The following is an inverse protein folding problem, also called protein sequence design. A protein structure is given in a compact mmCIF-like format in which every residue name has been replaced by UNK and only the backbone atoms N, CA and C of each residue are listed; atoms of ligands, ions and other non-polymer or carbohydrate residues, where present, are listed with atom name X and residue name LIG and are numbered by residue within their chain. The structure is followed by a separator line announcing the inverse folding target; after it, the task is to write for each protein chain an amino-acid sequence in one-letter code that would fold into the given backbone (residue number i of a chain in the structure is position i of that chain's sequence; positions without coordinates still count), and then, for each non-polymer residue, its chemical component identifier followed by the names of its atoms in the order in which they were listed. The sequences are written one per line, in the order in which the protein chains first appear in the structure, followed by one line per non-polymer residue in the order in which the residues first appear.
data_IF_150447209009
#
_entry.id   IF_150447209009
#
_cell.length_a   1.000
_cell.length_b   1.000
_cell.length_c   1.000
_cell.angle_alpha   90.00
_cell.angle_beta   90.00
_cell.angle_gamma   90.00
#
_symmetry.space_group_name_H-M   'P 1'
#
loop_
_entity.id
_entity.type
_entity.pdbx_description
1 polymer ?
#
# COMPACT_ATOMS: atom_id res chain seq x y z
N UNK A 1 6.62 -29.67 -27.76
CA UNK A 1 7.52 -29.12 -26.46
C UNK A 1 6.65 -28.67 -26.00
N UNK A 2 5.82 -28.85 -24.35
CA UNK A 2 5.24 -28.05 -23.67
C UNK A 2 6.07 -27.16 -23.00
N UNK A 3 5.57 -25.93 -23.70
CA UNK A 3 6.57 -24.74 -22.58
C UNK A 3 6.01 -24.68 -21.02
N UNK A 4 6.82 -25.24 -20.82
CA UNK A 4 6.54 -25.15 -18.89
C UNK A 4 6.90 -24.01 -18.40
N UNK A 5 5.55 -23.09 -18.59
CA UNK A 5 5.77 -21.91 -17.91
C UNK A 5 6.03 -21.50 -16.49
N UNK A 6 7.17 -21.02 -16.67
CA UNK A 6 8.03 -21.44 -15.16
C UNK A 6 7.38 -20.05 -14.31
N UNK A 7 7.08 -20.92 -13.01
CA UNK A 7 6.05 -20.62 -12.09
C UNK A 7 6.51 -19.56 -11.59
N UNK A 8 6.10 -18.15 -11.56
CA UNK A 8 6.44 -17.13 -11.10
C UNK A 8 6.66 -17.00 -9.27
N UNK A 9 7.70 -16.52 -8.62
CA UNK A 9 7.55 -16.08 -7.23
C UNK A 9 6.43 -15.32 -6.89
N UNK A 10 6.73 -15.42 -5.80
CA UNK A 10 5.56 -14.42 -5.04
C UNK A 10 6.70 -13.85 -4.13
N UNK A 11 6.16 -12.12 -4.55
CA UNK A 11 6.92 -11.17 -3.79
C UNK A 11 5.54 -10.19 -2.67
N UNK A 12 6.19 -9.70 -2.12
CA UNK A 12 5.00 -9.01 -1.15
C UNK A 12 5.79 -7.65 -0.91
N UNK A 13 4.34 -6.46 -1.66
CA UNK A 13 4.69 -5.16 -1.63
C UNK A 13 3.69 -4.51 -0.44
N UNK A 14 4.24 -3.92 0.71
CA UNK A 14 3.60 -3.28 1.84
C UNK A 14 3.44 -1.69 1.25
N UNK A 15 1.98 -1.71 1.35
CA UNK A 15 2.18 -0.57 0.91
C UNK A 15 1.42 0.72 1.67
N UNK A 16 1.94 1.81 1.76
CA UNK A 16 1.49 3.38 2.61
C UNK A 16 1.21 4.63 1.71
N UNK A 17 0.43 4.92 2.07
CA UNK A 17 0.48 6.53 1.36
C UNK A 17 0.62 7.78 2.41
N UNK A 18 1.35 8.97 1.85
CA UNK A 18 1.03 10.42 2.60
C UNK A 18 0.68 11.02 1.70
N UNK A 19 -0.17 11.73 2.19
CA UNK A 19 -1.30 12.87 1.45
C UNK A 19 -1.41 14.03 1.87
N UNK A 20 -1.43 15.00 1.31
CA UNK A 20 -1.81 16.59 1.29
C UNK A 20 -2.97 16.66 1.82
N UNK A 21 -3.28 17.22 2.63
CA UNK A 21 -4.72 17.64 3.33
C UNK A 21 -4.75 18.63 4.51
N UNK A 22 -4.75 20.14 3.68
CA UNK A 22 -4.84 21.17 4.57
C UNK A 22 -6.09 21.47 5.24
N UNK A 23 -7.40 20.79 4.80
CA UNK A 23 -8.45 21.26 5.39
C UNK A 23 -9.33 19.66 5.40
N UNK A 24 -9.08 19.46 7.17
CA UNK A 24 -9.14 17.65 7.61
C UNK A 24 -10.52 17.06 6.90
N UNK A 25 -11.50 18.13 6.99
CA UNK A 25 -12.87 18.21 6.79
C UNK A 25 -13.31 17.87 5.31
N UNK A 26 -11.94 17.53 4.37
CA UNK A 26 -11.85 17.07 2.71
C UNK A 26 -11.27 15.93 2.67
N UNK A 27 -11.64 15.09 3.50
CA UNK A 27 -11.04 13.69 2.90
C UNK A 27 -11.60 13.40 2.01
N UNK A 28 -10.44 12.26 0.73
CA UNK A 28 -11.05 11.82 -0.41
C UNK A 28 -11.00 13.13 -1.62
N UNK A 29 -11.96 14.06 -1.64
CA UNK A 29 -12.04 15.46 -1.97
C UNK A 29 -10.82 16.60 -2.35
N UNK A 30 -10.09 17.02 -1.08
CA UNK A 30 -9.37 18.42 -1.41
C UNK A 30 -7.90 17.58 -0.84
N UNK A 31 -8.04 16.51 -0.78
CA UNK A 31 -6.89 15.70 -0.56
C UNK A 31 -6.22 15.27 -1.50
N UNK A 32 -4.36 15.70 -1.68
CA UNK A 32 -3.69 14.84 -2.69
C UNK A 32 -2.76 14.09 -2.09
N UNK A 33 -2.42 13.12 -3.12
CA UNK A 33 -1.21 12.17 -3.15
C UNK A 33 0.01 12.82 -3.43
N UNK A 34 0.88 12.96 -2.39
CA UNK A 34 2.44 13.06 -2.11
C UNK A 34 3.31 12.17 -1.84
N UNK A 35 3.37 11.46 -1.66
CA UNK A 35 3.80 10.31 -1.49
C UNK A 35 3.46 8.65 -1.47
N UNK A 36 3.89 7.84 -2.52
CA UNK A 36 3.45 6.54 -2.50
C UNK A 36 4.70 5.58 -1.98
N UNK A 37 4.68 5.34 -1.07
CA UNK A 37 5.86 4.24 -0.62
C UNK A 37 5.78 2.56 -0.82
N UNK A 38 6.40 2.17 -1.22
CA UNK A 38 6.49 0.58 -1.41
C UNK A 38 7.51 -0.30 -0.52
N UNK A 39 7.11 -0.88 0.04
CA UNK A 39 8.59 -1.61 0.74
C UNK A 39 8.04 -3.21 -0.24
N UNK A 40 9.10 -3.65 -0.47
CA UNK A 40 9.40 -5.20 -0.91
C UNK A 40 10.20 -5.91 -0.08
N UNK A 41 9.42 -7.26 -0.24
CA UNK A 41 9.56 -8.56 0.04
C UNK A 41 10.19 -9.56 -0.72
N UNK A 42 11.36 -9.91 -1.19
CA UNK A 42 11.43 -11.18 -2.14
C UNK A 42 10.75 -12.72 -1.00
N UNK A 43 11.04 -13.84 -2.07
CA UNK A 43 10.11 -15.14 -1.55
C UNK A 43 11.19 -15.43 -0.32
N UNK A 44 10.43 -15.54 0.80
CA UNK A 44 10.90 -15.99 2.08
C UNK A 44 11.25 -15.17 2.70
N UNK A 45 10.70 -13.80 2.77
CA UNK A 45 10.20 -12.35 3.52
C UNK A 45 11.52 -11.72 4.21
N UNK A 46 12.53 -11.84 3.33
CA UNK A 46 13.67 -11.09 3.08
C UNK A 46 13.08 -9.99 2.63
N UNK A 47 13.72 -8.48 3.11
CA UNK A 47 13.77 -6.88 2.82
C UNK A 47 14.62 -7.35 1.53
N UNK A 48 14.26 -6.44 0.28
CA UNK A 48 15.24 -6.59 -0.70
C UNK A 48 15.23 -5.14 -1.01
N UNK A 49 13.78 -3.82 -0.87
CA UNK A 49 13.92 -2.64 -0.81
C UNK A 49 12.86 -1.57 -0.78
N UNK A 50 13.14 -0.60 -0.67
CA UNK A 50 12.03 0.52 0.06
C UNK A 50 11.91 1.20 -1.43
N UNK A 51 10.98 1.52 -2.06
CA UNK A 51 10.61 2.64 -3.27
C UNK A 51 9.73 3.05 -2.94
N UNK A 52 9.89 4.60 -3.40
CA UNK A 52 8.97 5.54 -3.03
C UNK A 52 8.73 6.72 -4.34
N UNK A 53 7.47 7.42 -4.56
CA UNK A 53 7.23 7.95 -5.98
C UNK A 53 6.08 8.70 -5.25
N UNK A 54 7.35 10.45 -5.00
CA UNK A 54 6.79 11.30 -4.06
C UNK A 54 7.09 12.79 -5.51
N UNK A 55 6.55 13.62 -4.43
CA UNK A 55 6.70 15.66 -4.93
C UNK A 55 7.68 16.27 -4.32
N UNK A 56 8.83 16.58 -5.39
CA UNK A 56 9.96 17.41 -4.95
C UNK A 56 9.38 18.59 -5.03
N UNK A 57 8.74 19.34 -5.83
CA UNK A 57 8.58 21.05 -5.76
C UNK A 57 7.00 21.57 -6.56
N UNK A 58 6.93 22.54 -6.09
CA UNK A 58 5.50 23.16 -5.98
C UNK A 58 4.74 23.69 -6.80
N UNK A 59 4.78 22.74 -8.04
CA UNK A 59 4.18 22.42 -9.25
C UNK A 59 3.23 21.43 -8.99
N UNK A 60 1.93 21.58 -7.82
CA UNK A 60 0.80 20.65 -7.14
C UNK A 60 0.03 19.65 -8.04
N UNK A 61 -0.06 19.81 -9.65
CA UNK A 61 -1.50 19.17 -10.16
C UNK A 61 -0.77 18.48 -11.37
N UNK A 62 0.84 18.67 -12.14
CA UNK A 62 1.17 17.93 -13.08
C UNK A 62 1.49 16.43 -12.27
N UNK A 63 1.82 16.80 -11.26
CA UNK A 63 2.94 15.42 -10.80
C UNK A 63 2.34 14.30 -9.73
N UNK A 64 0.74 14.76 -9.46
CA UNK A 64 0.32 13.83 -8.31
C UNK A 64 0.22 12.46 -9.68
N UNK A 65 -0.46 13.20 -11.07
CA UNK A 65 -0.31 11.92 -12.40
C UNK A 65 0.73 11.12 -12.43
N UNK A 66 1.50 12.30 -12.17
CA UNK A 66 3.21 11.45 -12.36
C UNK A 66 3.48 10.40 -11.18
N UNK A 67 3.20 11.05 -9.77
CA UNK A 67 3.59 10.24 -9.09
C UNK A 67 2.94 8.54 -9.41
N UNK A 68 1.28 8.57 -9.55
CA UNK A 68 0.62 7.36 -10.00
C UNK A 68 1.00 6.74 -11.26
N UNK A 69 1.64 7.47 -12.32
CA UNK A 69 1.99 6.74 -13.51
C UNK A 69 3.06 5.47 -13.24
N UNK A 70 4.37 6.31 -12.16
CA UNK A 70 5.17 5.77 -11.93
C UNK A 70 5.35 4.33 -11.25
N UNK A 71 3.71 4.76 -10.17
CA UNK A 71 3.36 3.70 -9.55
C UNK A 71 2.77 2.58 -10.13
N UNK A 72 2.29 3.07 -10.82
CA UNK A 72 1.18 1.95 -11.64
C UNK A 72 2.31 0.85 -12.85
N UNK A 73 3.49 1.89 -13.49
CA UNK A 73 4.19 1.05 -13.99
C UNK A 73 5.18 0.24 -13.73
N UNK A 74 5.30 0.70 -12.10
CA UNK A 74 6.51 0.01 -11.69
C UNK A 74 5.41 -1.53 -11.31
N UNK A 75 4.29 -1.41 -11.17
CA UNK A 75 3.24 -2.44 -10.31
C UNK A 75 2.85 -3.38 -11.56
N UNK A 76 2.96 -2.68 -13.15
CA UNK A 76 2.72 -3.80 -13.99
C UNK A 76 3.97 -4.08 -13.86
N UNK A 77 5.08 -3.85 -14.15
CA UNK A 77 6.39 -4.36 -14.31
C UNK A 77 6.32 -5.68 -13.52
N UNK A 78 5.98 -5.45 -12.15
CA UNK A 78 6.45 -6.51 -11.08
C UNK A 78 5.43 -7.43 -11.27
N UNK A 79 3.93 -7.41 -11.44
CA UNK A 79 2.90 -8.20 -12.20
C UNK A 79 3.79 -9.34 -13.55
N UNK A 80 4.33 -8.72 -14.64
CA UNK A 80 4.27 -9.24 -15.62
C UNK A 80 5.77 -10.67 -14.79
N UNK A 81 6.38 -9.98 -13.92
CA UNK A 81 7.65 -11.15 -13.68
C UNK A 81 7.44 -11.94 -12.43
N UNK A 82 6.26 -11.50 -11.41
CA UNK A 82 6.35 -12.30 -10.18
C UNK A 82 4.40 -12.51 -10.07
N UNK A 83 4.01 -12.88 -9.29
CA UNK A 83 2.99 -12.89 -8.22
C UNK A 83 3.12 -12.17 -7.03
N UNK A 84 2.19 -11.10 -7.25
CA UNK A 84 2.56 -9.65 -5.96
C UNK A 84 1.13 -9.88 -4.70
N UNK A 85 1.80 -9.84 -3.68
CA UNK A 85 0.53 -9.57 -2.51
C UNK A 85 0.87 -8.37 -2.27
N UNK A 86 -0.46 -7.82 -2.40
CA UNK A 86 -0.12 -6.20 -1.61
C UNK A 86 -0.87 -6.08 -0.24
N UNK A 87 0.37 -5.66 0.76
CA UNK A 87 0.08 -6.05 2.13
C UNK A 87 -0.06 -4.11 2.89
N UNK A 88 -1.04 -4.22 3.59
CA UNK A 88 -1.13 -2.28 4.45
C UNK A 88 -2.46 -2.44 5.22
N UNK A 89 -2.13 -0.98 6.45
CA UNK A 89 -2.96 -1.11 7.15
C UNK A 89 -3.99 0.12 6.78
N UNK A 90 -5.07 -0.58 6.97
CA UNK A 90 -6.38 0.41 6.56
C UNK A 90 -6.86 0.39 4.90
N UNK A 91 -5.67 0.60 3.97
CA UNK A 91 -5.64 0.14 2.28
C UNK A 91 -7.34 -0.02 1.92
N UNK A 92 -7.66 -0.88 2.51
CA UNK A 92 -9.04 -1.12 1.20
C UNK A 92 -10.06 -0.08 1.81
N UNK A 93 -10.37 0.79 2.36
CA UNK A 93 -10.67 1.70 3.26
C UNK A 93 -10.38 3.10 2.70
N UNK A 94 -9.42 3.32 2.06
CA UNK A 94 -8.25 4.70 2.60
C UNK A 94 -7.48 4.42 1.12
N UNK A 95 -6.16 3.86 1.13
CA UNK A 95 -5.27 4.14 0.04
C UNK A 95 -5.65 3.39 -0.96
N UNK A 96 -6.09 2.25 -1.76
CA UNK A 96 -6.90 1.98 -2.75
C UNK A 96 -7.87 2.56 -3.52
N UNK A 97 -8.67 2.82 -2.42
CA UNK A 97 -9.81 4.23 -3.09
C UNK A 97 -9.58 4.97 -3.09
N UNK A 98 -8.57 5.53 -2.52
CA UNK A 98 -7.77 6.88 -2.92
C UNK A 98 -7.05 6.77 -4.32
N UNK A 99 -6.64 6.01 -4.62
CA UNK A 99 -5.55 5.85 -5.85
C UNK A 99 -6.64 5.90 -6.93
N UNK A 100 -7.43 4.77 -6.58
CA UNK A 100 -8.29 4.52 -8.17
C UNK A 100 -9.16 5.82 -8.06
N UNK A 101 -9.52 6.93 -6.99
CA UNK A 101 -10.40 8.03 -7.60
C UNK A 101 -9.56 8.65 -8.31
N UNK A 102 -8.06 9.20 -7.62
CA UNK A 102 -6.95 9.69 -8.13
C UNK A 102 -6.73 9.31 -9.47
N UNK A 103 -6.95 8.55 -9.93
CA UNK A 103 -6.40 7.85 -11.08
C UNK A 103 -7.42 7.97 -12.09
N UNK A 104 -8.84 7.63 -11.96
CA UNK A 104 -9.44 8.25 -12.97
C UNK A 104 -9.98 9.37 -13.06
N UNK A 105 -9.49 10.55 -12.21
CA UNK A 105 -9.52 11.95 -12.49
C UNK A 105 -8.09 12.47 -13.18
N UNK A 106 -7.04 11.66 -12.84
CA UNK A 106 -6.15 12.40 -14.03
C UNK A 106 -5.85 11.13 -15.30
N UNK A 107 -6.99 10.96 -15.56
CA UNK A 107 -6.87 9.57 -16.88
C UNK A 107 -5.65 9.12 -17.21
N UNK A 108 -5.21 8.41 -15.59
CA UNK A 108 -3.69 7.01 -15.40
C UNK A 108 -4.61 6.04 -16.24
N UNK A 109 -6.13 5.44 -16.49
CA UNK A 109 -6.15 4.34 -17.21
C UNK A 109 -5.98 4.34 -18.69
N UNK A 110 -6.14 5.55 -19.47
CA UNK A 110 -6.09 6.15 -20.62
C UNK A 110 -4.10 6.20 -21.14
N UNK A 111 -3.49 6.79 -19.99
CA UNK A 111 -2.13 6.92 -20.11
C UNK A 111 -1.34 6.16 -19.48
N UNK A 112 -1.75 4.71 -19.09
CA UNK A 112 -0.86 3.54 -18.77
C UNK A 112 -1.50 2.15 -19.31
N UNK A 113 -2.87 1.83 -19.12
CA UNK A 113 -3.50 1.27 -19.26
C UNK A 113 -3.77 0.78 -21.04
N UNK A 114 -4.23 2.03 -21.78
CA UNK A 114 -4.49 1.89 -22.94
C UNK A 114 -4.87 0.72 -23.98
N UNK A 115 -3.72 -0.16 -23.85
CA UNK A 115 -3.45 -1.34 -24.65
C UNK A 115 -4.31 -2.13 -23.94
N UNK A 116 -4.39 -2.47 -22.66
CA UNK A 116 -4.79 -3.31 -22.08
C UNK A 116 -6.22 -3.33 -21.83
N UNK A 117 -6.99 -1.65 -22.02
CA UNK A 117 -8.39 -1.04 -21.47
C UNK A 117 -8.64 -1.61 -23.44
N UNK A 118 -7.91 -1.36 -24.54
CA UNK A 118 -8.77 -1.48 -25.49
C UNK A 118 -8.51 -2.93 -26.19
N UNK A 119 -7.69 -3.74 -25.61
CA UNK A 119 -7.53 -5.44 -25.59
C UNK A 119 -8.99 -5.91 -25.53
N UNK A 120 -9.58 -5.27 -24.31
CA UNK A 120 -10.64 -5.59 -23.16
C UNK A 120 -11.79 -5.17 -23.75
N UNK A 121 -12.32 -4.35 -24.12
CA UNK A 121 -13.12 -3.39 -25.20
C UNK A 121 -12.97 -4.17 -26.61
N UNK A 122 -12.17 -4.33 -27.52
CA UNK A 122 -12.18 -5.86 -28.28
C UNK A 122 -12.93 -7.15 -27.82
N UNK A 123 -12.63 -7.32 -26.71
CA UNK A 123 -13.52 -8.70 -26.42
C UNK A 123 -14.96 -8.78 -26.08
N UNK A 124 -14.99 -7.46 -25.12
CA UNK A 124 -16.42 -7.01 -24.16
C UNK A 124 -17.15 -6.51 -24.82
N UNK A 125 -16.63 -5.41 -25.93
CA UNK A 125 -17.19 -4.27 -26.71
C UNK A 125 -16.81 -3.17 -25.79
N UNK A 126 -17.60 -2.28 -26.18
CA UNK A 126 -17.77 -0.66 -25.62
C UNK A 126 -18.26 -0.11 -24.63
N UNK A 127 -18.90 -1.38 -23.77
CA UNK A 127 -18.96 -0.88 -22.30
C UNK A 127 -18.08 -0.95 -21.17
N UNK A 128 -16.49 -1.41 -21.60
CA UNK A 128 -15.90 -1.07 -20.27
C UNK A 128 -15.54 -0.17 -20.53
N UNK A 129 -15.73 0.51 -18.90
CA UNK A 129 -15.71 1.88 -18.23
C UNK A 129 -13.97 2.01 -17.91
N UNK A 130 -13.89 3.29 -17.76
CA UNK A 130 -12.78 3.54 -17.10
C UNK A 130 -12.50 2.69 -15.35
N UNK A 131 -13.41 2.82 -14.95
CA UNK A 131 -13.81 3.09 -13.49
C UNK A 131 -13.77 0.96 -13.34
N UNK A 132 -14.70 0.54 -13.93
CA UNK A 132 -14.89 -0.84 -13.76
C UNK A 132 -13.30 -1.50 -14.30
N UNK A 133 -12.65 -0.91 -15.80
CA UNK A 133 -10.99 -1.12 -15.83
C UNK A 133 -10.21 -1.39 -14.71
N UNK A 134 -10.13 -0.18 -13.77
CA UNK A 134 -9.20 -0.10 -12.73
C UNK A 134 -9.64 -0.58 -11.74
N UNK A 135 -11.03 -0.66 -11.40
CA UNK A 135 -11.69 -1.30 -10.37
C UNK A 135 -11.28 -3.38 -10.57
N UNK A 136 -11.25 -3.47 -11.60
CA UNK A 136 -10.98 -5.10 -11.70
C UNK A 136 -9.51 -5.18 -11.80
N UNK A 137 -8.98 -4.45 -12.15
CA UNK A 137 -7.34 -4.94 -12.24
C UNK A 137 -7.21 -4.76 -10.68
N UNK A 138 -7.11 -3.79 -9.51
CA UNK A 138 -7.36 -4.22 -8.30
C UNK A 138 -8.09 -5.11 -7.59
N UNK A 139 -9.22 -5.74 -8.00
CA UNK A 139 -9.92 -6.70 -7.38
C UNK A 139 -8.89 -8.14 -7.57
N UNK A 140 -8.48 -8.19 -9.00
CA UNK A 140 -6.92 -9.38 -9.27
C UNK A 140 -5.71 -9.25 -8.45
N UNK A 141 -5.76 -8.89 -7.90
CA UNK A 141 -4.37 -8.76 -6.62
C UNK A 141 -5.04 -8.95 -5.57
N UNK A 142 -4.04 -9.99 -5.03
CA UNK A 142 -4.10 -10.68 -3.82
C UNK A 142 -3.80 -9.58 -2.82
N UNK A 143 -4.46 -8.84 -2.06
CA UNK A 143 -4.84 -8.04 -0.76
C UNK A 143 -4.76 -8.41 0.18
N UNK A 144 -3.99 -7.84 1.12
CA UNK A 144 -4.62 -8.31 2.95
C UNK A 144 -4.11 -6.83 3.37
N UNK A 145 -5.87 -5.98 4.32
CA UNK A 145 -5.48 -5.33 4.68
C UNK A 145 -5.57 -5.84 6.16
N UNK A 146 -3.97 -5.92 7.29
CA UNK A 146 -3.92 -5.87 8.40
C UNK A 146 -4.87 -5.47 9.17
N UNK A 147 -5.42 -4.24 9.31
CA UNK A 147 -6.59 -3.92 10.19
C UNK A 147 -7.69 -4.45 10.13
N UNK A 148 -7.75 -5.20 9.34
CA UNK A 148 -9.43 -6.13 9.26
C UNK A 148 -8.27 -7.15 9.84
N UNK A 149 -7.33 -8.31 9.81
CA UNK A 149 -6.95 -8.89 11.54
C UNK A 149 -6.43 -8.16 12.53
N UNK A 150 -6.55 -7.42 12.66
CA UNK A 150 -5.98 -6.78 14.40
C UNK A 150 -7.40 -6.30 14.90
N UNK A 151 -8.59 -5.78 14.24
CA UNK A 151 -10.19 -6.10 14.92
C UNK A 151 -10.30 -6.90 15.91
N UNK A 152 -9.45 -8.37 15.47
CA UNK A 152 -9.37 -9.35 16.54
C UNK A 152 -8.86 -9.25 17.99
N UNK A 153 -7.78 -8.80 17.48
CA UNK A 153 -6.85 -7.83 18.61
C UNK A 153 -7.26 -6.83 19.66
N UNK A 154 -7.82 -6.43 19.05
CA UNK A 154 -8.94 -4.77 19.48
C UNK A 154 -10.41 -4.71 20.08
N UNK A 155 -10.72 -6.03 20.16
CA UNK A 155 -12.42 -6.19 20.66
C UNK A 155 -13.35 -5.85 19.55
N UNK A 156 -13.19 -6.04 18.17
CA UNK A 156 -13.46 -5.76 16.98
C UNK A 156 -13.75 -4.22 16.87
N UNK A 157 -12.98 -3.46 17.90
CA UNK A 157 -13.76 -1.88 17.42
C UNK A 157 -12.32 -1.42 16.99
N UNK A 158 -13.13 -0.29 15.52
CA UNK A 158 -12.38 0.21 14.92
C UNK A 158 -11.25 1.80 15.48
N UNK A 159 -12.11 1.80 16.87
CA UNK A 159 -11.60 3.09 17.97
C UNK A 159 -10.55 2.48 18.40
N UNK A 160 -9.22 3.15 18.51
CA UNK A 160 -7.89 3.22 19.24
C UNK A 160 -7.26 2.05 18.59
N UNK A 161 -7.49 1.72 16.93
CA UNK A 161 -6.98 1.10 16.59
C UNK A 161 -6.02 1.71 15.09
N UNK A 162 -4.83 1.81 15.84
CA UNK A 162 -3.46 2.30 15.14
C UNK A 162 -2.33 1.50 15.08
N UNK A 163 -1.64 1.52 14.03
CA UNK A 163 -0.59 0.64 13.60
C UNK A 163 0.41 0.23 14.69
N UNK A 164 0.80 1.41 15.50
CA UNK A 164 2.04 1.99 16.50
C UNK A 164 1.65 0.89 17.87
N UNK A 165 0.32 1.00 17.95
CA UNK A 165 -0.30 0.62 18.91
C UNK A 165 -0.99 -0.90 19.06
N UNK A 166 -0.91 -1.49 17.81
CA UNK A 166 -1.13 -2.37 17.68
C UNK A 166 0.48 -4.05 17.57
N UNK A 167 1.27 -2.62 17.55
CA UNK A 167 2.30 -3.22 16.93
C UNK A 167 3.11 -3.47 18.35
N UNK A 168 3.17 -2.04 19.05
CA UNK A 168 3.27 -2.57 20.94
C UNK A 168 2.77 -3.55 21.16
N UNK A 169 1.04 -3.55 21.18
CA UNK A 169 0.24 -4.70 21.87
C UNK A 169 1.15 -6.55 21.40
N UNK A 170 1.41 -6.16 20.23
CA UNK A 170 1.85 -8.05 19.77
C UNK A 170 3.09 -8.49 20.08
N UNK A 171 4.03 -7.21 20.01
CA UNK A 171 5.15 -7.24 20.44
C UNK A 171 5.11 -7.83 22.70
N UNK A 172 4.41 -7.34 23.10
CA UNK A 172 4.31 -8.01 24.17
C UNK A 172 3.80 -8.81 24.86
N UNK A 173 2.65 -9.06 23.87
CA UNK A 173 1.35 -10.46 24.28
C UNK A 173 2.14 -11.73 23.64
N UNK A 174 3.16 -10.90 22.64
CA UNK A 174 3.65 -12.61 21.66
C UNK A 174 5.02 -12.60 21.62
N UNK A 175 5.93 -11.64 22.36
CA UNK A 175 7.25 -11.49 22.78
C UNK A 175 8.14 -11.98 20.74
N UNK A 176 7.62 -10.41 20.19
CA UNK A 176 7.97 -10.82 18.96
C UNK A 176 9.48 -9.23 18.98
N UNK A 177 10.39 -10.44 18.55
CA UNK A 177 11.35 -9.63 18.15
C UNK A 177 11.27 -7.85 17.45
N UNK A 178 11.46 -6.87 17.86
CA UNK A 178 11.71 -6.00 17.15
C UNK A 178 12.82 -5.28 17.12
N UNK A 179 13.47 -5.32 15.51
CA UNK A 179 14.95 -4.41 15.70
C UNK A 179 14.58 -3.63 15.28
N UNK A 180 15.11 -2.68 15.65
CA UNK A 180 15.11 -0.83 15.07
C UNK A 180 14.01 -0.18 15.03
N UNK A 181 12.91 -0.34 15.65
CA UNK A 181 12.10 0.28 16.18
C UNK A 181 12.29 1.36 17.36
N UNK A 182 13.45 1.89 17.22
CA UNK A 182 13.76 3.37 18.26
C UNK A 182 12.32 4.19 17.79
N UNK A 183 11.44 4.47 18.63
CA UNK A 183 10.34 5.27 18.37
C UNK A 183 10.77 6.86 17.93
N UNK A 184 11.33 6.83 16.77
CA UNK A 184 11.30 8.47 16.39
C UNK A 184 10.24 8.33 15.85
N UNK A 185 8.90 8.98 16.57
CA UNK A 185 7.91 9.67 16.04
C UNK A 185 7.72 11.20 15.88
N UNK A 186 7.85 10.80 14.65
CA UNK A 186 7.24 12.88 14.13
C UNK A 186 5.89 12.44 14.92
N UNK A 187 5.81 12.33 15.58
CA UNK A 187 4.48 12.50 16.33
C UNK A 187 4.28 13.78 16.92
N UNK A 188 3.67 15.11 16.26
CA UNK A 188 3.99 16.67 16.66
C UNK A 188 3.24 17.82 15.50
N UNK A 189 3.54 17.00 13.96
CA UNK A 189 3.78 18.02 13.05
C UNK A 189 2.78 17.66 12.25
N UNK A 190 1.50 18.19 11.76
CA UNK A 190 1.08 17.22 10.70
C UNK A 190 1.63 17.22 9.26
N UNK A 191 1.61 16.28 8.45
CA UNK A 191 1.74 16.19 7.26
C UNK A 191 2.11 17.47 6.40
N UNK A 192 0.61 17.78 6.73
CA UNK A 192 0.60 19.08 5.81
C UNK A 192 1.28 20.67 6.02
N UNK A 193 1.62 20.59 7.21
CA UNK A 193 3.19 21.70 7.58
C UNK A 193 4.13 20.90 7.18
N UNK A 194 4.56 19.70 7.24
CA UNK A 194 5.87 19.40 6.60
C UNK A 194 5.74 19.48 5.33
N UNK A 195 4.61 19.24 4.55
CA UNK A 195 5.04 19.84 3.06
C UNK A 195 4.84 20.82 2.74
N UNK A 196 4.34 22.08 3.63
CA UNK A 196 4.12 23.26 3.62
C UNK A 196 5.93 24.15 3.72
N UNK A 197 6.18 23.23 4.54
CA UNK A 197 8.13 24.00 4.90
C UNK A 197 8.89 22.97 4.28
N UNK A 198 8.20 22.35 2.95
CA UNK A 198 9.39 21.42 2.34
C UNK A 198 10.39 20.32 2.60
N UNK A 199 9.90 19.91 4.04
CA UNK A 199 10.77 18.51 4.82
C UNK A 199 10.36 17.77 4.25
N UNK A 200 10.63 17.72 2.81
CA UNK A 200 10.04 16.04 2.34
C UNK A 200 10.35 14.75 2.33
N UNK A 201 12.13 14.72 2.92
CA UNK A 201 12.50 13.76 3.33
C UNK A 201 12.29 13.12 4.96
N UNK A 202 11.13 14.02 5.86
CA UNK A 202 10.83 13.49 6.94
C UNK A 202 9.32 13.16 6.68
N UNK A 203 8.93 13.36 5.47
CA UNK A 203 7.59 12.47 4.87
C UNK A 203 8.03 11.63 4.54
N UNK A 204 9.05 11.25 3.92
CA UNK A 204 9.89 9.88 3.58
C UNK A 204 9.87 9.30 4.77
N UNK A 205 10.77 9.84 5.49
CA UNK A 205 11.30 8.19 6.60
C UNK A 205 10.18 8.01 7.67
N UNK A 206 9.41 9.40 7.59
CA UNK A 206 7.99 8.85 8.38
C UNK A 206 7.17 7.56 7.36
N UNK A 207 6.86 7.56 6.80
CA UNK A 207 6.06 6.86 5.84
C UNK A 207 7.07 5.60 5.51
N UNK A 208 8.45 5.23 5.61
CA UNK A 208 8.81 4.62 5.66
C UNK A 208 9.05 3.74 6.93
N UNK A 209 9.36 4.12 7.77
CA UNK A 209 8.79 3.62 9.21
C UNK A 209 7.54 3.02 9.43
N UNK A 210 6.65 3.85 8.74
CA UNK A 210 5.28 3.04 8.87
C UNK A 210 4.94 1.89 7.98
N UNK A 211 5.78 1.70 7.27
CA UNK A 211 6.30 0.84 6.06
C UNK A 211 6.62 -0.42 6.81
N UNK A 212 7.96 -0.64 7.48
CA UNK A 212 8.62 -1.31 8.34
C UNK A 212 8.08 -1.59 9.66
N UNK A 213 7.03 -0.98 10.05
CA UNK A 213 5.74 -0.93 11.41
C UNK A 213 4.78 -2.07 10.51
N UNK A 214 3.75 -1.86 9.68
CA UNK A 214 3.22 -2.41 8.59
C UNK A 214 4.14 -3.73 8.66
N UNK A 215 5.16 -4.24 7.71
CA UNK A 215 6.21 -5.28 7.97
C UNK A 215 5.88 -6.49 8.71
N UNK A 216 6.03 -5.52 9.85
CA UNK A 216 6.75 -6.29 11.17
C UNK A 216 5.42 -6.98 11.74
N UNK A 217 4.16 -6.11 11.79
CA UNK A 217 3.34 -6.26 12.49
C UNK A 217 2.38 -7.69 11.63
N UNK A 218 2.62 -7.74 10.03
CA UNK A 218 2.17 -8.80 9.23
C UNK A 218 3.16 -9.95 9.58
N UNK A 219 4.04 -9.98 9.98
CA UNK A 219 5.31 -11.28 10.04
C UNK A 219 4.76 -11.61 11.65
N UNK A 220 4.63 -10.79 12.51
CA UNK A 220 4.07 -10.99 13.81
C UNK A 220 2.89 -11.67 13.67
N UNK A 221 1.88 -11.23 12.88
CA UNK A 221 0.35 -12.08 12.32
C UNK A 221 0.51 -13.49 12.00
N UNK A 222 1.91 -13.46 10.89
CA UNK A 222 1.71 -15.00 10.52
C UNK A 222 2.40 -15.93 11.29
N UNK A 223 3.51 -15.51 12.14
CA UNK A 223 3.96 -16.56 13.29
C UNK A 223 2.89 -16.67 13.94
N UNK A 224 1.92 -16.03 14.66
CA UNK A 224 1.05 -16.58 15.86
C UNK A 224 0.18 -17.34 14.80
N UNK A 225 -0.62 -17.12 13.72
CA UNK A 225 -1.05 -17.87 12.67
C UNK A 225 -0.79 -19.14 12.65
N UNK A 226 0.80 -19.67 12.39
CA UNK A 226 1.51 -20.64 12.06
C UNK A 226 1.82 -20.92 13.37
N UNK A 227 1.83 -21.05 14.16
CA UNK A 227 2.04 -22.09 15.51
C UNK A 227 0.82 -22.03 15.92
N UNK A 228 -0.97 -21.34 15.86
CA UNK A 228 -1.84 -22.04 16.53
C UNK A 228 -2.27 -23.23 15.24
N UNK A 229 -1.87 -23.15 14.14
CA UNK A 229 -2.18 -24.54 13.30
C UNK A 229 -1.18 -25.58 13.57
N UNK A 230 -0.48 -25.64 14.16
CA UNK A 230 0.71 -26.60 14.22
C UNK A 230 -0.31 -27.50 16.14
N UNK A 231 -0.83 -26.21 16.59
CA UNK A 231 -1.13 -27.29 17.87
C UNK A 231 -2.98 -27.76 17.84
N UNK A 232 -3.36 -26.71 16.76
CA UNK A 232 -4.90 -27.57 16.21
C UNK A 232 -5.09 -28.98 15.73
N UNK A 233 -3.94 -29.60 15.41
CA UNK A 233 -3.85 -30.81 14.70
C UNK A 233 -3.38 -32.24 15.80
N UNK A 234 -3.63 -31.51 16.88
CA UNK A 234 -3.50 -32.78 18.02
C UNK A 234 -4.56 -33.13 18.61
#
# INVERSE_FOLDING_TARGET
MKNRTKRKSLVRIYLDLETYRPIEKEAFIGENIILIGLLKDKPGFKYESFENFELEDKKRFKREKEILKQFYNYLKNLRENYNVEIIGFNILRFDIPLIISKSLRHNIVSDVFESELSEKRNILGNYVHEADFINNWWHNMYTIDIAQILLSFNKLYFKKLKLKDMAMKLKEKFNCEIKDLETQSLEGEMIAKLFENKRFDEIREKNKIDLEITRYVYLCLKKIFEKNCVTAVC
#
